data_IF_958790727907
#
_entry.id   IF_958790727907
#
_cell.length_a   1.000
_cell.length_b   1.000
_cell.length_c   1.000
_cell.angle_alpha   90.00
_cell.angle_beta   90.00
_cell.angle_gamma   90.00
#
_symmetry.space_group_name_H-M   'P 1'
#
loop_
_entity.id
_entity.type
_entity.pdbx_description
1 polymer ?
#
# COMPACT_ATOMS: atom_id res chain seq x y z
N UNK A 1 -19.07 -7.28 -8.63
CA UNK A 1 -18.14 -8.05 -8.31
C UNK A 1 -17.71 -8.68 -9.91
N UNK A 2 -18.22 -8.93 -10.82
CA UNK A 2 -17.56 -9.59 -12.15
C UNK A 2 -16.37 -8.57 -12.95
N UNK A 3 -16.96 -6.70 -12.88
CA UNK A 3 -16.02 -5.62 -13.13
C UNK A 3 -14.81 -6.08 -12.66
N UNK A 4 -14.70 -5.86 -10.95
CA UNK A 4 -13.30 -6.19 -10.17
C UNK A 4 -12.21 -7.31 -10.56
N UNK A 5 -13.20 -8.47 -10.77
CA UNK A 5 -12.58 -9.56 -11.18
C UNK A 5 -11.92 -9.54 -12.69
N UNK A 6 -12.34 -8.69 -13.70
CA UNK A 6 -11.66 -9.01 -14.96
C UNK A 6 -10.49 -7.68 -14.82
N UNK A 7 -10.25 -6.77 -14.21
CA UNK A 7 -8.84 -6.77 -13.59
C UNK A 7 -7.62 -7.64 -12.68
N UNK A 8 -8.37 -8.73 -12.72
CA UNK A 8 -7.02 -9.44 -12.21
C UNK A 8 -6.80 -9.96 -10.92
N UNK A 9 -7.86 -9.28 -10.13
CA UNK A 9 -7.76 -9.54 -8.70
C UNK A 9 -7.95 -10.73 -8.25
N UNK A 10 -7.43 -11.20 -7.42
CA UNK A 10 -7.69 -12.41 -6.77
C UNK A 10 -8.37 -12.56 -5.49
N UNK A 11 -8.90 -13.85 -5.08
CA UNK A 11 -10.14 -14.08 -4.20
C UNK A 11 -10.32 -12.97 -3.04
N UNK A 12 -9.17 -13.07 -2.49
CA UNK A 12 -9.01 -12.33 -0.75
C UNK A 12 -9.47 -10.91 -0.72
N UNK A 13 -8.85 -10.14 -2.17
CA UNK A 13 -9.15 -8.57 -2.77
C UNK A 13 -10.33 -8.57 -3.32
N UNK A 14 -11.02 -9.41 -3.88
CA UNK A 14 -12.71 -9.22 -4.30
C UNK A 14 -13.48 -9.30 -3.26
N UNK A 15 -12.87 -10.24 -2.26
CA UNK A 15 -13.95 -10.41 -1.19
C UNK A 15 -14.02 -9.06 0.07
N UNK A 16 -12.83 -8.20 -0.08
CA UNK A 16 -12.78 -6.89 0.56
C UNK A 16 -13.43 -6.44 -0.18
N UNK A 17 -13.22 -5.92 -1.54
CA UNK A 17 -13.94 -5.22 -2.42
C UNK A 17 -15.36 -5.16 -2.51
N UNK A 18 -15.64 -6.42 -2.13
CA UNK A 18 -17.32 -6.73 -1.44
C UNK A 18 -17.77 -6.02 -0.28
N UNK A 19 -17.05 -6.00 0.45
CA UNK A 19 -17.32 -5.66 2.10
C UNK A 19 -17.16 -4.18 2.34
N UNK A 20 -16.20 -3.37 1.10
CA UNK A 20 -16.46 -2.07 0.86
C UNK A 20 -17.73 -1.52 0.39
N UNK A 21 -18.30 -2.31 -0.73
CA UNK A 21 -19.36 -2.24 -1.17
C UNK A 21 -19.25 -1.32 -2.78
N UNK A 22 -17.86 -1.63 -3.06
CA UNK A 22 -17.33 -1.36 -4.15
C UNK A 22 -18.39 -1.96 -5.63
N UNK A 23 -18.78 -1.27 -6.59
CA UNK A 23 -19.81 -1.97 -6.99
C UNK A 23 -18.69 -2.13 -8.80
N UNK A 24 -18.20 -0.56 -9.15
CA UNK A 24 -16.95 -1.05 -10.40
C UNK A 24 -16.00 0.13 -10.36
N UNK A 25 -14.84 -0.76 -10.91
CA UNK A 25 -13.94 0.03 -11.10
C UNK A 25 -14.03 1.63 -11.23
N UNK A 26 -12.96 2.72 -11.13
CA UNK A 26 -12.73 3.93 -11.52
C UNK A 26 -11.88 3.91 -12.86
N UNK A 27 -11.97 5.16 -13.50
CA UNK A 27 -11.17 4.49 -14.70
C UNK A 27 -9.67 4.46 -14.55
N UNK A 28 -9.31 5.30 -13.70
CA UNK A 28 -7.86 4.87 -13.11
C UNK A 28 -7.28 3.55 -12.62
N UNK A 29 -8.32 2.67 -12.21
CA UNK A 29 -7.98 1.60 -11.55
C UNK A 29 -8.37 0.44 -12.83
N UNK A 30 -9.14 0.68 -13.59
CA UNK A 30 -8.80 -0.32 -15.07
C UNK A 30 -8.17 -0.32 -15.84
N UNK A 31 -7.27 1.22 -15.74
CA UNK A 31 -6.23 1.26 -16.68
C UNK A 31 -5.08 0.92 -16.32
N UNK A 32 -4.80 0.86 -14.07
CA UNK A 32 -3.50 0.79 -13.79
C UNK A 32 -3.45 -1.15 -13.32
N UNK A 33 -4.75 -1.20 -12.98
CA UNK A 33 -4.18 -2.49 -11.52
C UNK A 33 -3.57 -3.25 -13.03
N UNK A 34 -4.56 -3.96 -14.30
CA UNK A 34 -3.55 -4.54 -14.96
C UNK A 34 -2.66 -4.82 -15.75
N UNK A 35 -2.23 -3.61 -15.43
CA UNK A 35 -0.26 -3.22 -16.32
C UNK A 35 -0.19 -3.55 -14.91
N UNK A 36 -0.07 -2.88 -13.61
CA UNK A 36 0.76 -3.21 -12.61
C UNK A 36 1.01 -4.59 -11.95
N UNK A 37 -0.45 -5.60 -12.55
CA UNK A 37 0.19 -7.07 -12.24
C UNK A 37 0.45 -8.08 -13.08
N UNK A 38 0.45 -7.18 -14.69
CA UNK A 38 1.14 -8.24 -15.48
C UNK A 38 2.04 -8.02 -16.05
N UNK A 39 2.60 -6.95 -15.90
CA UNK A 39 3.73 -6.38 -15.75
C UNK A 39 4.74 -5.67 -15.03
N UNK A 40 6.37 -5.92 -15.38
CA UNK A 40 6.85 -5.51 -14.46
C UNK A 40 7.81 -4.03 -15.17
N UNK A 41 7.01 -3.10 -14.89
CA UNK A 41 7.16 -1.74 -15.23
C UNK A 41 6.91 -0.61 -14.21
N UNK A 42 7.46 0.74 -14.75
CA UNK A 42 7.48 2.16 -13.60
C UNK A 42 5.76 2.63 -13.95
N UNK A 43 5.25 3.10 -13.55
CA UNK A 43 4.00 4.02 -14.12
C UNK A 43 3.60 5.30 -13.43
N UNK A 44 3.49 6.25 -14.17
CA UNK A 44 2.86 7.78 -14.00
C UNK A 44 1.25 7.13 -14.18
N UNK A 45 0.59 8.37 -13.09
CA UNK A 45 -0.52 7.74 -12.87
C UNK A 45 -1.42 9.10 -12.59
N UNK A 46 -1.91 10.19 -13.62
CA UNK A 46 -2.45 11.39 -13.25
C UNK A 46 -4.28 10.78 -13.11
N UNK A 47 -4.32 11.37 -11.75
CA UNK A 47 -5.87 11.50 -11.53
C UNK A 47 -5.88 12.33 -10.23
N UNK A 48 -7.71 12.85 -10.83
CA UNK A 48 -7.49 13.94 -9.68
C UNK A 48 -7.93 13.26 -7.90
N UNK A 49 -8.19 13.68 -7.17
CA UNK A 49 -8.40 13.46 -5.99
C UNK A 49 -9.79 12.60 -5.56
N UNK A 50 -9.58 11.57 -4.72
CA UNK A 50 -11.17 11.14 -4.52
C UNK A 50 -11.32 10.22 -5.75
N UNK A 51 -10.47 9.77 -6.66
CA UNK A 51 -10.37 9.10 -7.92
C UNK A 51 -10.49 7.78 -7.71
N UNK A 52 -10.13 7.10 -6.59
CA UNK A 52 -9.60 5.55 -6.03
C UNK A 52 -8.51 5.39 -6.42
N UNK A 53 -7.76 6.39 -6.30
CA UNK A 53 -5.81 6.57 -6.39
C UNK A 53 -5.35 5.05 -5.60
N UNK A 54 -5.75 5.15 -4.44
CA UNK A 54 -5.27 3.99 -3.28
C UNK A 54 -5.46 2.65 -3.88
N UNK A 55 -6.76 2.39 -4.00
CA UNK A 55 -7.51 1.01 -4.78
C UNK A 55 -6.20 1.15 -5.92
N UNK A 56 -6.41 1.53 -7.02
CA UNK A 56 -5.42 1.22 -8.06
C UNK A 56 -4.04 0.72 -7.96
N UNK A 57 -2.78 1.89 -6.83
CA UNK A 57 -1.70 0.89 -6.77
C UNK A 57 -1.91 -0.38 -5.19
N UNK A 58 -2.49 -0.27 -4.30
CA UNK A 58 -2.95 -0.63 -3.30
C UNK A 58 -3.52 -2.09 -3.67
N UNK A 59 -4.47 -2.40 -4.78
CA UNK A 59 -4.69 -4.14 -5.13
C UNK A 59 -3.45 -4.81 -5.51
N UNK A 60 -2.77 -4.33 -6.67
CA UNK A 60 -2.08 -4.76 -7.30
C UNK A 60 -0.57 -4.87 -6.64
N UNK A 61 0.00 -4.12 -5.18
CA UNK A 61 1.14 -3.98 -4.13
C UNK A 61 0.44 -5.28 -3.21
N UNK A 62 -0.87 -5.29 -2.90
CA UNK A 62 -1.07 -6.39 -1.52
C UNK A 62 -1.00 -7.71 -2.34
N UNK A 63 -1.64 -7.61 -3.25
CA UNK A 63 -1.38 -9.13 -4.32
C UNK A 63 -0.59 -9.28 -4.55
N UNK A 64 1.06 -8.67 -5.04
CA UNK A 64 2.65 -8.87 -5.18
C UNK A 64 3.33 -9.34 -4.36
N UNK A 65 2.91 -8.65 -2.98
CA UNK A 65 3.75 -9.18 -1.42
C UNK A 65 3.89 -10.64 -1.31
N UNK A 66 4.43 -10.90 -0.40
CA UNK A 66 4.93 -12.25 0.25
C UNK A 66 4.70 -11.81 1.72
N UNK A 67 3.32 -12.46 2.10
CA UNK A 67 2.37 -12.18 2.90
C UNK A 67 2.66 -13.24 4.46
N UNK A 68 3.79 -14.10 4.17
CA UNK A 68 4.13 -14.86 5.64
C UNK A 68 5.69 -14.11 5.23
N UNK A 69 6.15 -13.35 4.52
CA UNK A 69 7.66 -13.11 4.78
C UNK A 69 7.15 -11.59 5.69
N UNK A 70 8.57 -11.16 7.10
CA UNK A 70 8.01 -10.47 7.98
C UNK A 70 8.76 -9.12 7.62
N UNK A 71 9.74 -9.41 5.72
CA UNK A 71 10.57 -8.03 5.32
C UNK A 71 9.48 -7.18 4.70
N UNK A 72 9.67 -5.82 5.41
CA UNK A 72 9.23 -4.94 3.87
C UNK A 72 9.73 -4.97 2.75
N UNK A 73 8.55 -4.81 2.05
CA UNK A 73 8.45 -5.00 0.48
C UNK A 73 7.59 -4.05 -0.42
N UNK A 74 6.74 -3.36 0.72
CA UNK A 74 6.13 -1.92 -0.08
C UNK A 74 6.22 -1.08 0.38
N UNK A 75 6.57 0.26 0.10
CA UNK A 75 6.84 1.70 0.40
C UNK A 75 6.02 2.82 -0.28
N UNK A 76 5.06 3.08 0.31
CA UNK A 76 3.91 4.24 0.21
C UNK A 76 4.70 5.73 0.51
N UNK A 77 5.02 6.54 -0.07
CA UNK A 77 5.24 7.62 -0.02
C UNK A 77 3.88 8.71 0.24
N UNK A 78 3.82 9.66 1.28
CA UNK A 78 2.75 9.93 1.20
C UNK A 78 3.21 11.82 1.74
N UNK A 79 2.48 13.02 1.62
CA UNK A 79 3.26 14.33 1.61
C UNK A 79 2.94 14.91 3.37
N UNK A 80 1.45 14.41 3.57
CA UNK A 80 1.06 14.47 5.02
C UNK A 80 0.63 13.32 5.82
N UNK A 81 0.54 13.36 7.03
CA UNK A 81 0.33 12.45 8.71
C UNK A 81 -0.93 12.17 8.25
N UNK A 82 -2.06 12.94 7.68
CA UNK A 82 -2.96 12.43 7.58
C UNK A 82 -3.39 12.09 6.45
N UNK A 83 -2.84 12.20 5.22
CA UNK A 83 -2.98 10.99 4.22
C UNK A 83 -1.73 9.61 4.86
N UNK A 84 -0.52 9.77 5.19
CA UNK A 84 -0.17 8.61 5.59
C UNK A 84 -1.71 7.81 6.38
N UNK A 85 -2.19 8.13 7.68
CA UNK A 85 -2.76 7.37 7.96
C UNK A 85 -4.45 6.99 7.42
N UNK A 86 -4.74 7.86 6.59
CA UNK A 86 -5.91 7.15 5.80
C UNK A 86 -5.39 6.35 4.84
N UNK A 87 -4.28 6.00 3.63
CA UNK A 87 -3.80 5.51 3.28
C UNK A 87 -3.07 3.72 3.94
N UNK A 88 -2.83 3.90 5.17
CA UNK A 88 -2.64 3.07 6.27
C UNK A 88 -4.29 1.86 6.50
N UNK A 89 -5.06 2.64 6.65
CA UNK A 89 -6.58 2.21 7.11
C UNK A 89 -6.82 1.43 5.90
N UNK A 90 -6.80 2.47 4.32
CA UNK A 90 -7.46 2.23 3.09
C UNK A 90 -6.29 0.44 2.92
N UNK A 91 -5.22 0.12 3.01
CA UNK A 91 -4.41 -0.82 3.09
C UNK A 91 -4.70 -1.83 3.70
N UNK A 92 -5.21 -1.64 4.71
CA UNK A 92 -5.75 -2.98 5.66
C UNK A 92 -7.18 -2.94 5.50
N UNK A 93 -7.89 -2.50 5.15
CA UNK A 93 -9.25 -2.80 4.77
C UNK A 93 -9.22 -3.42 3.54
N UNK A 94 -8.34 -3.17 2.56
CA UNK A 94 -8.27 -4.01 1.49
C UNK A 94 -7.65 -5.47 1.86
N UNK A 95 -6.13 -5.16 2.56
CA UNK A 95 -5.74 -6.37 2.66
C UNK A 95 -6.28 -7.43 3.80
N UNK A 96 -7.91 -7.30 4.52
CA UNK A 96 -8.36 -7.75 5.33
C UNK A 96 -8.65 -9.46 5.24
N UNK A 97 -8.76 -9.76 4.16
CA UNK A 97 -8.78 -11.10 3.45
C UNK A 97 -7.75 -11.79 3.45
N UNK A 98 -5.95 -11.25 3.33
CA UNK A 98 -4.97 -11.66 3.28
C UNK A 98 -4.13 -11.53 4.55
N UNK A 99 -4.15 -13.07 5.10
CA UNK A 99 -3.51 -13.72 6.21
C UNK A 99 -1.88 -13.30 6.18
N UNK A 100 -1.68 -12.72 7.20
CA UNK A 100 0.15 -12.08 7.67
C UNK A 100 0.23 -10.59 7.14
N UNK A 101 -0.05 -10.27 6.62
CA UNK A 101 0.11 -9.30 5.57
C UNK A 101 -0.12 -8.09 7.06
N UNK A 102 0.72 -7.53 7.40
CA UNK A 102 0.53 -6.53 8.00
C UNK A 102 1.20 -4.79 7.43
N UNK A 103 0.66 -4.08 7.69
CA UNK A 103 0.83 -2.51 6.97
C UNK A 103 0.93 -1.17 8.13
N UNK A 104 2.10 -0.78 8.26
CA UNK A 104 2.93 0.11 9.29
C UNK A 104 3.26 1.67 8.83
N UNK A 105 2.09 2.34 9.47
CA UNK A 105 2.32 4.09 9.37
C UNK A 105 3.48 4.62 9.97
N UNK A 106 4.02 5.26 9.31
CA UNK A 106 5.62 6.06 9.87
C UNK A 106 5.02 7.73 9.51
N UNK A 107 5.41 8.40 10.20
CA UNK A 107 5.24 10.09 10.84
C UNK A 107 5.59 10.73 11.79
N UNK A 108 5.73 11.78 11.45
CA UNK A 108 6.32 12.87 12.58
C UNK A 108 5.26 13.50 13.61
N UNK A 109 6.01 13.53 15.02
CA UNK A 109 4.70 13.80 15.85
C UNK A 109 4.23 12.47 16.85
N UNK A 110 4.55 11.51 16.20
CA UNK A 110 4.76 9.89 17.38
C UNK A 110 5.59 10.02 17.43
N UNK A 111 6.06 8.18 18.74
CA UNK A 111 6.73 7.66 19.61
C UNK A 111 7.63 7.14 17.94
N UNK A 112 8.70 7.39 17.77
CA UNK A 112 9.54 6.67 17.38
C UNK A 112 10.38 5.33 16.97
N UNK A 113 10.09 5.35 18.32
CA UNK A 113 10.73 3.90 19.53
C UNK A 113 8.85 3.02 18.94
N UNK A 114 8.05 3.46 19.18
CA UNK A 114 6.87 2.89 19.14
C UNK A 114 6.81 2.28 17.53
N UNK A 115 6.86 3.32 16.66
CA UNK A 115 6.88 3.05 15.53
C UNK A 115 7.67 1.94 14.46
N UNK A 116 9.23 2.05 15.61
CA UNK A 116 10.33 0.94 14.86
C UNK A 116 9.77 -0.47 15.69
N UNK A 117 9.52 -0.31 16.89
CA UNK A 117 8.69 -1.75 17.46
C UNK A 117 7.32 -2.44 16.91
N UNK A 118 6.47 -1.51 15.95
CA UNK A 118 5.57 -1.94 15.00
C UNK A 118 6.19 -2.44 13.57
N UNK A 119 7.26 -2.17 13.45
CA UNK A 119 8.27 -2.71 12.22
C UNK A 119 8.79 -3.73 12.27
N UNK A 120 9.67 -3.73 13.09
CA UNK A 120 9.96 -5.18 14.15
C UNK A 120 8.99 -6.33 14.35
N UNK A 121 7.56 -6.18 14.28
CA UNK A 121 6.88 -7.40 14.56
C UNK A 121 6.68 -7.94 13.23
N UNK A 122 6.90 -7.29 12.36
CA UNK A 122 6.72 -7.71 11.04
C UNK A 122 5.73 -6.72 10.14
N UNK A 123 6.66 -6.15 9.32
CA UNK A 123 5.72 -5.06 8.43
C UNK A 123 6.26 -4.77 6.70
N UNK A 124 5.22 -5.78 6.35
CA UNK A 124 5.25 -6.05 4.37
C UNK A 124 5.21 -4.64 3.72
N UNK A 125 4.24 -3.39 3.97
CA UNK A 125 3.71 -2.91 3.52
C UNK A 125 4.57 -1.66 4.66
N UNK A 126 5.37 -0.72 4.23
CA UNK A 126 5.34 0.63 5.02
C UNK A 126 4.98 1.67 4.09
N UNK A 127 3.38 2.77 5.43
CA UNK A 127 3.10 4.09 4.22
C UNK A 127 3.76 4.90 5.64
N UNK A 128 4.48 5.98 4.41
CA UNK A 128 5.34 6.96 5.77
C UNK A 128 5.79 8.15 4.85
N UNK A 129 5.39 9.26 5.93
CA UNK A 129 6.26 10.57 5.49
C UNK A 129 7.67 10.78 4.72
N UNK A 130 8.51 11.41 4.17
CA UNK A 130 9.48 11.54 4.10
C UNK A 130 10.22 11.52 4.73
N UNK A 131 10.34 12.43 5.16
CA UNK A 131 11.49 13.41 6.83
C UNK A 131 11.08 12.10 7.77
N UNK A 132 10.25 11.35 8.29
CA UNK A 132 10.26 10.47 9.53
C UNK A 132 10.99 9.09 8.80
N UNK A 133 10.74 8.73 7.52
CA UNK A 133 11.11 7.87 6.85
C UNK A 133 12.82 7.45 6.96
N UNK A 134 13.25 9.12 6.20
CA UNK A 134 14.63 9.55 6.24
C UNK A 134 15.40 8.65 7.45
N UNK A 135 14.78 10.17 8.65
CA UNK A 135 15.46 9.64 10.03
C UNK A 135 15.50 8.39 10.62
N UNK A 136 14.17 7.62 10.12
CA UNK A 136 14.41 6.18 10.79
C UNK A 136 15.48 5.39 9.92
N UNK A 137 15.25 5.16 8.21
CA UNK A 137 16.60 4.77 8.16
C UNK A 137 18.03 5.36 8.36
N UNK A 138 18.56 6.54 8.20
CA UNK A 138 19.06 6.89 8.91
C UNK A 138 19.85 6.73 10.01
N UNK A 139 18.93 6.51 10.89
CA UNK A 139 19.10 5.86 12.81
C UNK A 139 19.54 3.73 12.54
N UNK A 140 19.21 3.43 11.40
CA UNK A 140 19.21 2.47 11.24
C UNK A 140 18.09 1.45 11.95
N UNK A 141 16.63 1.92 11.65
CA UNK A 141 15.67 1.54 12.49
C UNK A 141 15.15 0.50 11.36
N UNK A 142 15.20 0.89 10.59
CA UNK A 142 14.40 0.22 9.47
C UNK A 142 15.16 -0.40 8.07
N UNK A 143 15.26 -1.96 7.86
CA UNK A 143 15.69 -2.81 6.45
C UNK A 143 15.10 -2.10 5.45
N UNK A 144 15.33 -1.23 4.48
CA UNK A 144 14.54 -1.23 3.26
C UNK A 144 15.53 -2.12 2.12
N UNK A 145 16.62 -3.17 2.08
CA UNK A 145 17.01 -3.71 1.32
C UNK A 145 16.06 -4.40 0.14
N UNK A 146 15.18 -4.96 0.55
CA UNK A 146 14.11 -5.56 -0.02
C UNK A 146 12.89 -4.62 -0.03
N UNK A 147 13.04 -3.60 -0.56
CA UNK A 147 11.51 -2.90 -1.16
C UNK A 147 11.91 -3.15 -2.58
N UNK A 148 10.78 -3.95 -2.59
CA UNK A 148 10.10 -3.88 -4.42
C UNK A 148 9.45 -3.38 -5.23
N UNK A 149 8.54 -2.47 -4.16
CA UNK A 149 7.65 -1.45 -4.86
C UNK A 149 7.58 -0.46 -4.01
N UNK A 150 7.67 0.67 -4.64
CA UNK A 150 7.91 2.03 -4.13
C UNK A 150 6.43 3.33 -4.87
N UNK A 151 5.79 3.54 -3.85
CA UNK A 151 4.54 4.50 -4.34
C UNK A 151 4.85 5.42 -4.16
N UNK A 152 4.83 6.59 -4.75
CA UNK A 152 4.83 8.02 -4.38
C UNK A 152 3.27 8.61 -4.66
N UNK A 153 3.05 8.96 -3.62
CA UNK A 153 1.06 10.06 -3.66
C UNK A 153 1.57 11.26 -3.37
N UNK A 154 0.46 11.60 -4.15
CA UNK A 154 0.80 13.27 -4.49
C UNK A 154 2.27 13.96 -4.78
N UNK A 155 2.70 13.01 -5.51
CA UNK A 155 3.85 13.89 -6.29
C UNK A 155 4.09 15.00 -7.47
#
# INVERSE_FOLDING_TARGET
MTKFKALGLNKALLDAVSDLGFESPSEVQEKTIPILLEEETDLVALAQTGTGKTAAFGFPLIQKIESESRTTQGLILSPTRELCLQITNEMKLYSKYVKGLNTVAIYGGASIVDQARQIKKGAQIIVATPGRMKDMIGRGMINISKIDYCILDEA
#
